data_IF_314584605496
#
_entry.id   IF_314584605496
#
_cell.length_a   1.000
_cell.length_b   1.000
_cell.length_c   1.000
_cell.angle_alpha   90.00
_cell.angle_beta   90.00
_cell.angle_gamma   90.00
#
_symmetry.space_group_name_H-M   'P 1'
#
loop_
_entity.id
_entity.type
_entity.pdbx_description
1 polymer ?
#
# COMPACT_ATOMS: atom_id res chain seq x y z
N UNK A 1 -0.04 -10.30 -5.88
CA UNK A 1 0.94 -11.53 -6.54
C UNK A 1 -0.04 -12.52 -7.18
N UNK A 2 -1.10 -12.93 -7.83
CA UNK A 2 -2.04 -13.77 -8.54
C UNK A 2 -1.92 -13.36 -9.50
N UNK A 3 -2.13 -12.35 -9.74
CA UNK A 3 -2.54 -11.20 -11.37
C UNK A 3 -0.98 -11.54 -11.91
N UNK A 4 -0.36 -11.36 -11.53
CA UNK A 4 1.59 -11.07 -11.95
C UNK A 4 2.18 -12.70 -12.12
N UNK A 5 1.30 -13.75 -11.94
CA UNK A 5 1.51 -15.38 -12.34
C UNK A 5 1.32 -15.44 -13.46
N UNK A 6 2.62 -16.25 -14.61
CA UNK A 6 2.32 -16.49 -16.02
C UNK A 6 1.14 -17.12 -16.19
N UNK A 7 0.60 -17.25 -15.75
CA UNK A 7 -0.70 -18.47 -15.73
C UNK A 7 -1.73 -17.30 -16.27
N UNK A 8 -1.68 -16.34 -15.48
CA UNK A 8 -2.65 -14.57 -15.65
C UNK A 8 -2.31 -13.97 -16.61
N UNK A 9 -1.05 -13.23 -16.57
CA UNK A 9 -0.63 -12.37 -16.85
C UNK A 9 1.27 -12.70 -17.40
N UNK A 10 1.57 -12.51 -18.92
CA UNK A 10 3.07 -13.15 -19.40
C UNK A 10 3.71 -11.62 -18.34
N UNK A 11 3.18 -11.16 -19.00
CA UNK A 11 4.31 -9.81 -18.60
C UNK A 11 4.02 -9.13 -17.77
N UNK A 12 4.02 -9.54 -16.34
CA UNK A 12 3.44 -9.02 -15.41
C UNK A 12 4.86 -9.74 -14.30
N UNK A 13 5.64 -10.59 -14.66
CA UNK A 13 6.52 -11.19 -13.97
C UNK A 13 7.03 -10.52 -12.70
N UNK A 14 7.50 -9.01 -13.03
CA UNK A 14 8.06 -8.52 -12.01
C UNK A 14 7.15 -7.97 -10.96
N UNK A 15 5.46 -7.95 -11.49
CA UNK A 15 4.72 -7.28 -10.20
C UNK A 15 4.51 -8.45 -9.36
N UNK A 16 4.90 -9.95 -9.78
CA UNK A 16 5.31 -11.16 -9.16
C UNK A 16 6.16 -10.94 -7.82
N UNK A 17 6.56 -10.90 -8.10
CA UNK A 17 8.29 -10.49 -7.98
C UNK A 17 8.02 -9.91 -6.41
N UNK A 18 7.69 -8.72 -6.54
CA UNK A 18 7.64 -7.21 -5.17
C UNK A 18 6.84 -8.24 -4.46
N UNK A 19 5.50 -8.09 -5.25
CA UNK A 19 4.66 -8.65 -4.17
C UNK A 19 4.96 -10.23 -3.59
N UNK A 20 5.54 -11.02 -4.29
CA UNK A 20 6.12 -12.05 -3.30
C UNK A 20 6.97 -11.76 -2.53
N UNK A 21 8.10 -10.81 -2.22
CA UNK A 21 9.10 -10.72 -1.41
C UNK A 21 7.87 -10.02 -0.10
N UNK A 22 6.93 -9.09 -0.73
CA UNK A 22 6.09 -8.04 0.64
C UNK A 22 5.68 -9.38 1.25
N UNK A 23 4.73 -10.12 0.66
CA UNK A 23 3.95 -11.50 1.28
C UNK A 23 4.98 -12.08 2.35
N UNK A 24 6.38 -12.37 2.07
CA UNK A 24 7.37 -12.94 2.80
C UNK A 24 6.97 -12.28 3.94
N UNK A 25 8.13 -10.56 4.18
CA UNK A 25 7.85 -9.66 4.94
C UNK A 25 6.63 -9.56 5.72
N UNK A 26 5.24 -9.37 5.12
CA UNK A 26 4.17 -9.62 5.91
C UNK A 26 4.01 -10.62 6.55
N UNK A 27 4.03 -11.62 6.62
CA UNK A 27 3.94 -13.23 6.89
C UNK A 27 5.35 -13.33 8.32
N UNK A 28 6.25 -12.85 8.28
CA UNK A 28 7.27 -12.81 9.31
C UNK A 28 6.69 -11.66 10.30
N UNK A 29 6.20 -10.40 9.79
CA UNK A 29 5.45 -9.59 11.20
C UNK A 29 4.29 -9.98 11.53
N UNK A 30 3.43 -10.79 10.83
CA UNK A 30 2.38 -11.41 11.10
C UNK A 30 2.87 -12.48 12.74
N UNK A 31 3.64 -13.71 12.24
CA UNK A 31 4.28 -14.57 13.27
C UNK A 31 4.76 -13.94 14.40
N UNK A 32 5.77 -12.92 14.21
CA UNK A 32 6.02 -11.95 15.28
C UNK A 32 5.04 -11.60 16.13
N UNK A 33 4.30 -10.97 16.01
CA UNK A 33 2.91 -10.06 16.45
C UNK A 33 2.45 -11.32 16.91
N UNK A 34 1.61 -12.45 16.15
CA UNK A 34 0.74 -13.25 17.12
C UNK A 34 2.00 -14.41 18.33
N UNK A 35 3.06 -14.44 17.71
CA UNK A 35 4.15 -14.94 19.35
C UNK A 35 3.59 -13.79 20.33
N UNK A 36 3.69 -12.50 20.08
CA UNK A 36 4.00 -11.63 21.54
C UNK A 36 3.08 -11.16 22.09
N UNK A 37 1.38 -11.22 20.96
CA UNK A 37 0.13 -10.69 21.62
C UNK A 37 -0.41 -11.64 22.25
N UNK A 38 -1.27 -11.32 23.65
CA UNK A 38 -2.44 -12.06 24.47
C UNK A 38 -3.20 -12.80 23.55
N UNK A 39 -3.24 -14.02 24.49
CA UNK A 39 -3.99 -15.34 23.93
C UNK A 39 -5.84 -14.78 23.01
N UNK A 40 -6.73 -13.54 23.86
CA UNK A 40 -7.48 -13.32 22.88
C UNK A 40 -7.51 -12.81 21.91
N UNK A 41 -6.67 -12.23 21.41
CA UNK A 41 -6.25 -11.44 20.47
C UNK A 41 -5.31 -12.10 19.35
N UNK A 42 -4.82 -13.46 19.85
CA UNK A 42 -4.47 -14.54 18.89
C UNK A 42 -5.36 -15.11 18.41
N UNK A 43 -6.18 -15.66 18.74
CA UNK A 43 -7.23 -15.91 18.27
C UNK A 43 -8.04 -15.64 17.38
N UNK A 44 -8.70 -14.61 17.23
CA UNK A 44 -9.19 -13.53 16.62
C UNK A 44 -8.25 -13.63 15.12
N UNK A 45 -6.77 -13.05 15.34
CA UNK A 45 -5.94 -12.73 14.31
C UNK A 45 -5.58 -14.10 13.58
N UNK A 46 -5.61 -15.35 14.20
CA UNK A 46 -5.91 -16.45 13.27
C UNK A 46 -7.00 -16.80 12.58
N UNK A 47 -8.06 -15.87 13.13
CA UNK A 47 -9.47 -16.26 12.97
C UNK A 47 -9.34 -15.70 11.15
N UNK A 48 -8.83 -14.31 11.53
CA UNK A 48 -9.30 -13.10 10.40
C UNK A 48 -7.70 -13.96 9.15
N UNK A 49 -6.97 -14.26 9.50
CA UNK A 49 -5.79 -14.71 8.53
C UNK A 49 -6.11 -16.30 7.40
N UNK A 50 -6.83 -16.77 8.82
CA UNK A 50 -7.97 -17.88 8.05
C UNK A 50 -8.86 -17.50 6.86
N UNK A 51 -9.37 -16.78 6.85
CA UNK A 51 -10.58 -16.15 6.68
C UNK A 51 -10.21 -15.64 5.33
N UNK A 52 -9.19 -14.58 5.26
CA UNK A 52 -8.01 -14.11 4.14
C UNK A 52 -7.56 -14.90 3.13
N UNK A 53 -7.23 -16.01 3.87
CA UNK A 53 -6.14 -17.34 3.22
C UNK A 53 -7.35 -18.08 2.25
N UNK A 54 -8.47 -18.58 2.95
CA UNK A 54 -9.79 -19.47 2.63
C UNK A 54 -9.76 -18.62 1.33
N UNK A 55 -10.37 -17.15 1.34
CA UNK A 55 -10.81 -16.42 0.33
C UNK A 55 -9.76 -15.99 -1.02
N UNK A 56 -8.68 -16.07 -0.73
CA UNK A 56 -7.61 -16.31 -1.69
C UNK A 56 -7.82 -17.58 -2.60
N UNK A 57 -7.74 -18.50 -1.84
CA UNK A 57 -7.63 -19.77 -2.42
C UNK A 57 -8.85 -20.30 -3.00
N UNK A 58 -9.88 -19.42 -2.45
CA UNK A 58 -11.36 -19.38 -3.49
C UNK A 58 -10.97 -18.79 -4.96
N UNK A 59 -10.43 -17.58 -4.47
CA UNK A 59 -10.36 -16.89 -6.01
C UNK A 59 -9.75 -17.30 -6.88
N UNK A 60 -8.37 -17.81 -6.47
CA UNK A 60 -7.21 -18.88 -7.50
C UNK A 60 -7.86 -20.17 -7.92
N UNK A 61 -9.10 -21.22 -7.18
CA UNK A 61 -9.81 -22.09 -7.82
C UNK A 61 -10.76 -21.43 -8.96
N UNK A 62 -11.35 -20.50 -8.05
CA UNK A 62 -12.45 -20.29 -9.13
C UNK A 62 -11.89 -19.18 -10.59
N UNK A 63 -11.13 -18.84 -10.44
CA UNK A 63 -10.16 -18.56 -11.97
C UNK A 63 -9.56 -19.30 -12.25
N UNK A 64 -9.15 -19.84 -12.13
CA UNK A 64 -8.84 -21.78 -12.79
C UNK A 64 -9.94 -21.97 -13.69
N UNK A 65 -10.87 -22.52 -13.25
CA UNK A 65 -11.99 -22.94 -13.40
C UNK A 65 -12.37 -21.93 -14.87
N UNK A 66 -11.82 -21.24 -15.24
CA UNK A 66 -12.62 -20.02 -16.02
C UNK A 66 -11.46 -19.93 -17.37
N UNK A 67 -12.02 -21.36 -18.54
CA UNK A 67 -11.46 -21.33 -19.63
C UNK A 67 -10.27 -20.52 -20.25
N UNK A 68 -12.18 -19.37 -20.69
CA UNK A 68 -11.25 -18.29 -21.11
C UNK A 68 -10.32 -17.44 -20.78
N UNK A 69 -8.82 -17.18 -21.13
CA UNK A 69 -7.78 -16.48 -20.46
C UNK A 69 -8.44 -14.66 -20.23
N UNK A 70 -8.96 -14.66 -21.33
CA UNK A 70 -9.46 -12.87 -21.20
C UNK A 70 -10.33 -12.91 -20.00
N UNK A 71 -11.19 -13.40 -20.33
CA UNK A 71 -12.11 -13.29 -19.05
C UNK A 71 -12.08 -13.23 -17.70
N UNK A 72 -10.68 -14.35 -17.33
CA UNK A 72 -9.51 -14.64 -16.06
C UNK A 72 -8.76 -13.53 -16.27
N UNK A 73 -8.38 -13.05 -17.13
CA UNK A 73 -7.12 -12.16 -16.95
C UNK A 73 -7.91 -10.53 -16.15
N UNK A 74 -9.13 -10.05 -17.29
CA UNK A 74 -9.84 -9.12 -16.48
C UNK A 74 -10.72 -9.05 -14.84
N UNK A 75 -10.92 -10.69 -14.99
CA UNK A 75 -11.60 -10.28 -13.43
C UNK A 75 -10.54 -10.21 -12.38
N UNK A 76 -9.58 -11.57 -12.37
CA UNK A 76 -8.44 -11.11 -11.60
C UNK A 76 -7.73 -9.89 -11.17
N UNK A 77 -7.28 -9.27 -12.88
CA UNK A 77 -6.90 -7.51 -12.80
C UNK A 77 -8.04 -7.06 -11.76
N UNK A 78 -9.06 -6.83 -12.20
CA UNK A 78 -10.16 -5.77 -11.72
C UNK A 78 -10.12 -6.19 -10.64
N UNK A 79 -10.16 -7.43 -9.62
CA UNK A 79 -9.61 -7.86 -8.03
C UNK A 79 -9.02 -7.30 -7.46
N UNK A 80 -7.48 -7.28 -7.99
CA UNK A 80 -6.32 -6.85 -7.67
C UNK A 80 -6.14 -5.19 -7.60
N UNK A 81 -6.89 -4.88 -8.52
CA UNK A 81 -7.19 -3.58 -8.70
C UNK A 81 -8.27 -2.28 -7.41
N UNK A 82 -8.86 -3.62 -7.09
CA UNK A 82 -9.78 -3.04 -6.05
C UNK A 82 -9.17 -3.46 -5.27
N UNK A 83 -8.38 -4.68 -4.95
CA UNK A 83 -7.42 -4.81 -3.74
C UNK A 83 -6.45 -3.60 -3.15
N UNK A 84 -5.82 -3.50 -4.31
CA UNK A 84 -4.72 -2.34 -4.25
C UNK A 84 -5.44 -0.68 -3.98
N UNK A 85 -6.28 -0.50 -4.44
CA UNK A 85 -6.96 1.05 -4.09
C UNK A 85 -7.53 0.77 -2.60
N UNK A 86 -8.20 -0.60 -2.48
CA UNK A 86 -8.44 -0.61 -0.50
C UNK A 86 -7.22 -0.51 0.11
N UNK A 87 -6.20 -0.53 0.33
CA UNK A 87 -5.09 -0.57 0.50
C UNK A 87 -4.63 0.83 0.80
N UNK A 88 -5.03 1.89 0.07
CA UNK A 88 -4.95 3.48 0.07
C UNK A 88 -5.91 4.28 1.27
N UNK A 89 -6.49 3.64 1.64
CA UNK A 89 -7.04 4.07 2.91
C UNK A 89 -6.12 4.18 3.99
N UNK A 90 -5.52 3.39 4.26
CA UNK A 90 -4.07 3.74 5.39
C UNK A 90 -2.93 4.97 5.41
N UNK A 91 -2.71 5.30 4.12
CA UNK A 91 -2.12 6.25 3.84
C UNK A 91 -3.11 7.49 3.87
N UNK A 92 -4.36 7.78 3.39
CA UNK A 92 -5.40 8.75 3.40
C UNK A 92 -5.68 8.92 4.87
N UNK A 93 -5.62 8.04 5.82
CA UNK A 93 -6.01 8.31 7.18
C UNK A 93 -4.23 9.15 7.57
N UNK A 94 -3.39 8.84 7.46
CA UNK A 94 -2.35 9.48 7.71
C UNK A 94 -2.38 10.91 7.26
N UNK A 95 -2.42 11.64 6.26
CA UNK A 95 -2.96 12.67 5.75
C UNK A 95 -3.57 13.31 6.22
N UNK A 96 -4.98 12.53 6.56
CA UNK A 96 -5.88 13.39 7.82
C UNK A 96 -4.80 13.52 9.12
N UNK A 97 -4.73 12.52 9.57
CA UNK A 97 -3.62 12.53 10.71
C UNK A 97 -3.02 14.02 10.98
N UNK A 98 -1.81 14.20 9.86
CA UNK A 98 -0.83 15.04 9.57
C UNK A 98 -1.85 16.36 9.69
N UNK A 99 -3.35 16.52 8.73
CA UNK A 99 -3.83 17.86 8.64
C UNK A 99 -4.34 18.28 10.09
N UNK A 100 -5.25 17.01 11.15
CA UNK A 100 -5.45 17.70 12.07
C UNK A 100 -4.27 18.31 13.27
N UNK A 101 -3.40 17.05 13.08
CA UNK A 101 -2.26 17.39 14.40
C UNK A 101 -1.27 18.33 13.96
N UNK A 102 -0.94 19.03 12.35
CA UNK A 102 -0.17 19.41 12.50
C UNK A 102 1.17 18.91 12.43
N UNK A 103 1.48 17.98 12.55
CA UNK A 103 2.99 17.57 12.54
C UNK A 103 2.67 16.03 11.61
N UNK A 104 4.19 16.03 11.38
CA UNK A 104 4.65 15.06 10.30
C UNK A 104 5.14 14.04 10.89
N UNK A 105 5.04 14.01 12.43
CA UNK A 105 5.45 12.68 13.48
C UNK A 105 5.28 11.36 13.05
N UNK A 106 4.08 11.22 12.27
CA UNK A 106 3.58 9.56 11.87
C UNK A 106 4.05 9.65 10.29
N UNK A 107 4.65 10.48 10.08
CA UNK A 107 4.77 10.82 8.37
C UNK A 107 6.55 10.63 8.04
N UNK A 108 6.99 9.58 7.97
CA UNK A 108 8.48 9.87 7.90
C UNK A 108 9.04 9.97 6.71
N UNK A 109 9.79 11.25 6.25
CA UNK A 109 9.78 11.75 4.83
C UNK A 109 9.90 10.20 4.12
N UNK A 110 11.54 9.34 3.90
CA UNK A 110 11.96 8.49 3.33
C UNK A 110 10.57 7.70 2.91
N UNK A 111 9.72 6.76 3.97
CA UNK A 111 8.43 6.30 3.38
C UNK A 111 7.61 6.68 2.70
N UNK A 112 7.11 8.00 2.31
CA UNK A 112 6.49 8.86 1.73
C UNK A 112 7.57 8.81 0.10
N UNK A 113 8.70 9.55 -0.03
CA UNK A 113 9.70 9.45 -1.02
C UNK A 113 9.70 7.91 -1.77
N UNK A 114 10.00 7.02 -0.91
CA UNK A 114 10.25 5.66 -1.34
C UNK A 114 8.57 4.86 -2.17
N UNK A 115 7.33 5.05 -1.59
CA UNK A 115 5.83 5.27 -2.25
C UNK A 115 6.09 5.78 -2.62
N UNK A 116 6.02 7.04 -2.86
CA UNK A 116 5.81 7.63 -4.23
C UNK A 116 6.58 7.17 -5.54
N UNK A 117 7.99 7.22 -5.26
CA UNK A 117 9.14 6.63 -6.24
C UNK A 117 8.42 5.51 -6.58
N UNK A 118 8.34 4.26 -5.67
CA UNK A 118 7.89 2.88 -6.38
C UNK A 118 6.47 3.11 -7.23
N UNK A 119 5.79 3.88 -6.92
CA UNK A 119 4.09 3.80 -7.25
C UNK A 119 4.59 4.50 -9.00
N UNK A 120 5.42 5.43 -8.57
CA UNK A 120 6.06 6.06 -10.09
C UNK A 120 6.51 5.11 -10.92
N UNK A 121 7.56 3.99 -10.41
CA UNK A 121 7.96 2.87 -10.87
C UNK A 121 7.43 1.84 -11.97
N UNK A 122 5.93 1.40 -11.08
CA UNK A 122 5.00 1.02 -11.32
C UNK A 122 3.66 1.65 -12.49
N UNK A 123 3.92 2.77 -12.44
CA UNK A 123 3.40 3.46 -12.99
C UNK A 123 3.51 3.38 -15.12
N UNK A 124 4.90 3.70 -14.49
CA UNK A 124 5.53 3.57 -15.56
C UNK A 124 5.78 1.95 -16.19
N UNK A 125 5.97 1.15 -15.79
CA UNK A 125 5.96 -0.42 -15.94
C UNK A 125 4.70 -0.58 -16.54
N UNK A 126 3.46 -0.34 -16.22
CA UNK A 126 2.16 -0.05 -16.59
C UNK A 126 1.72 0.27 -18.23
N UNK A 127 2.36 1.49 -18.34
CA UNK A 127 1.86 2.11 -19.20
C UNK A 127 2.90 1.67 -20.69
N UNK A 128 4.12 1.28 -20.42
CA UNK A 128 5.43 0.49 -21.66
C UNK A 128 4.60 -0.65 -21.78
N UNK A 129 4.18 -1.64 -20.74
CA UNK A 129 3.20 -3.03 -20.82
C UNK A 129 1.82 -3.01 -21.45
N UNK A 130 1.32 -1.74 -21.62
CA UNK A 130 -0.07 -1.69 -21.86
C UNK A 130 -1.12 -2.35 -21.03
N UNK A 131 -0.67 -2.44 -19.58
CA UNK A 131 -1.74 -2.93 -18.50
C UNK A 131 -2.59 -2.02 -17.89
N UNK A 132 -3.69 -2.19 -18.17
CA UNK A 132 -4.95 -1.18 -17.19
C UNK A 132 -4.84 -1.25 -15.68
N UNK A 133 -3.78 -2.71 -15.72
CA UNK A 133 -4.74 -3.19 -13.88
C UNK A 133 -2.97 -3.18 -12.89
N UNK A 134 -2.52 -2.43 -13.96
CA UNK A 134 -1.38 -2.30 -13.51
C UNK A 134 -1.09 -0.88 -13.37
N UNK A 135 -1.20 0.04 -14.16
CA UNK A 135 -1.16 1.51 -14.59
C UNK A 135 -2.31 2.43 -13.76
N UNK A 136 -2.91 2.26 -14.01
CA UNK A 136 -4.41 2.93 -12.99
C UNK A 136 -3.84 3.06 -11.47
N UNK A 137 -3.95 1.93 -10.68
CA UNK A 137 -4.01 2.03 -9.29
C UNK A 137 -2.34 2.62 -8.81
N UNK A 138 -1.37 2.61 -9.34
CA UNK A 138 -0.29 3.04 -9.50
C UNK A 138 0.02 4.50 -9.78
N UNK A 139 -0.84 5.03 -10.20
CA UNK A 139 -1.20 6.45 -10.58
C UNK A 139 -1.95 6.70 -9.57
N UNK A 140 -3.11 6.67 -9.39
CA UNK A 140 -3.61 7.01 -8.00
C UNK A 140 -2.82 7.20 -6.56
N UNK A 141 -1.85 5.65 -6.08
CA UNK A 141 -0.56 5.61 -5.97
C UNK A 141 0.40 7.26 -5.80
N UNK A 142 0.78 7.18 -6.96
CA UNK A 142 1.32 8.41 -7.42
C UNK A 142 1.00 9.69 -6.72
N UNK A 143 -0.41 9.73 -7.43
CA UNK A 143 -0.81 11.14 -6.80
C UNK A 143 -1.26 11.34 -5.50
N UNK A 144 -1.28 9.78 -4.52
CA UNK A 144 -0.55 9.97 -3.16
C UNK A 144 0.31 10.41 -2.21
N UNK A 145 1.27 9.61 -3.02
CA UNK A 145 2.62 9.78 -2.99
C UNK A 145 3.19 11.44 -2.61
N UNK A 146 2.56 11.91 -3.95
CA UNK A 146 3.02 13.64 -4.57
C UNK A 146 2.21 14.11 -3.12
N UNK A 147 0.79 14.28 -2.93
CA UNK A 147 0.04 15.14 -1.46
C UNK A 147 1.08 14.85 -0.23
N UNK A 148 1.16 13.28 -0.27
CA UNK A 148 1.80 13.06 0.69
C UNK A 148 3.14 13.85 1.19
N UNK A 149 4.18 14.09 0.04
CA UNK A 149 5.25 14.58 -0.14
C UNK A 149 4.83 16.61 0.26
N UNK A 150 3.97 16.78 -0.38
CA UNK A 150 3.63 18.40 -0.28
C UNK A 150 3.64 18.67 1.13
N UNK A 151 2.59 17.84 1.39
CA UNK A 151 1.68 17.74 3.58
C UNK A 151 3.39 17.86 4.06
N UNK A 152 4.24 16.96 3.91
CA UNK A 152 5.53 16.81 4.69
C UNK A 152 6.17 17.91 4.68
N UNK A 153 6.58 18.67 3.18
CA UNK A 153 7.54 19.47 3.57
C UNK A 153 6.76 21.27 4.13
N UNK A 154 5.20 21.31 3.72
CA UNK A 154 4.44 22.09 3.86
C UNK A 154 4.49 22.18 5.83
N UNK A 155 4.41 20.89 6.47
CA UNK A 155 3.72 21.10 7.94
C UNK A 155 5.48 21.34 8.71
N UNK A 156 6.40 20.92 7.78
CA UNK A 156 7.90 20.44 8.32
C UNK A 156 8.14 22.20 8.76
N UNK A 157 8.39 22.48 7.93
CA UNK A 157 8.62 24.01 7.71
C UNK A 157 8.01 25.29 8.17
N UNK A 158 7.07 24.51 8.86
CA UNK A 158 5.77 25.61 9.35
C UNK A 158 6.38 25.39 10.98
N UNK A 159 6.46 23.56 11.21
CA UNK A 159 7.19 23.85 12.68
C UNK A 159 8.82 24.39 13.17
N UNK A 160 9.24 24.29 11.69
CA UNK A 160 10.82 25.15 12.00
C UNK A 160 10.81 26.22 12.08
N UNK A 161 9.57 26.99 11.42
CA UNK A 161 9.43 28.22 11.66
C UNK A 161 8.60 28.81 13.04
N UNK A 162 7.47 28.25 13.30
CA UNK A 162 6.92 28.19 15.27
C UNK A 162 8.11 27.85 15.97
N UNK A 163 9.24 26.81 15.66
CA UNK A 163 10.04 27.06 16.59
C UNK A 163 11.30 28.02 16.82
N UNK A 164 11.63 28.53 16.18
CA UNK A 164 12.59 29.45 16.05
C UNK A 164 11.62 31.16 16.26
N UNK A 165 10.92 31.49 16.94
CA UNK A 165 10.47 32.28 17.60
C UNK A 165 10.63 32.29 18.40
N UNK A 166 11.89 33.40 19.18
CA UNK A 166 12.41 33.43 20.27
C UNK A 166 11.17 33.47 21.57
N UNK A 167 11.50 32.80 22.51
CA UNK A 167 10.46 32.75 23.84
C UNK A 167 11.48 34.02 24.96
N UNK A 168 11.45 35.28 24.06
CA UNK A 168 11.44 36.48 24.52
C UNK A 168 9.74 37.22 24.81
N UNK A 169 9.15 36.88 26.12
CA UNK A 169 8.37 37.44 26.69
C UNK A 169 9.67 38.51 27.61
N UNK A 170 9.45 39.36 27.31
CA UNK A 170 10.09 40.17 28.54
C UNK A 170 8.58 40.62 29.86
N UNK A 171 9.44 40.39 30.78
CA UNK A 171 8.41 40.54 31.76
C UNK A 171 9.02 41.84 32.56
N UNK A 172 8.16 42.82 32.05
CA UNK A 172 8.44 44.09 33.35
C UNK A 172 9.80 44.89 33.03
#
# INVERSE_FOLDING_TARGET
MWYGTPLVSIDNVMVMTVNSLGAVFQLVYIIIFIVYVEKAKKVRMFGLLLVISGLFALIVIVSLKIANREIRRISVGLLSCVSLVSMFASPLLIINLVIRTKSVEYMPFFLSLSTFLMSTSFLLYGILNFDVFVYIPNGLGTILGIVQLALYYYYRRRSTADGNEPLIMPHS
#
